data_IF_636229436510
#
_entry.id   IF_636229436510
#
_cell.length_a   1.000
_cell.length_b   1.000
_cell.length_c   1.000
_cell.angle_alpha   90.00
_cell.angle_beta   90.00
_cell.angle_gamma   90.00
#
_symmetry.space_group_name_H-M   'P 1'
#
loop_
_entity.id
_entity.type
_entity.pdbx_description
1 polymer ?
#
# COMPACT_ATOMS: atom_id res chain seq x y z
N UNK A 1 -10.68 20.87 -2.42
CA UNK A 1 -10.16 19.45 -2.57
C UNK A 1 -10.16 18.61 -1.63
N UNK A 2 -10.46 17.86 -1.44
CA UNK A 2 -10.59 16.54 -0.74
C UNK A 2 -9.49 15.65 -0.99
N UNK A 3 -8.52 15.78 -0.41
CA UNK A 3 -7.42 14.57 -0.27
C UNK A 3 -7.45 13.29 -0.01
N UNK A 4 -7.40 12.55 -1.29
CA UNK A 4 -8.15 10.85 -1.09
C UNK A 4 -6.25 10.09 -0.28
N UNK A 5 -6.88 9.33 -0.24
CA UNK A 5 -5.87 8.32 0.25
C UNK A 5 -5.22 7.49 -0.90
N UNK A 6 -5.30 7.47 -1.78
CA UNK A 6 -5.10 6.70 -3.23
C UNK A 6 -5.53 7.63 -4.43
N UNK A 7 -4.73 7.23 -5.54
CA UNK A 7 -4.77 7.54 -6.97
C UNK A 7 -5.50 6.16 -7.45
N UNK A 8 -6.32 6.48 -8.91
CA UNK A 8 -6.42 5.31 -9.69
C UNK A 8 -5.72 6.26 -11.20
N UNK A 9 -5.10 4.75 -11.92
CA UNK A 9 -4.76 4.91 -12.77
C UNK A 9 -5.40 3.74 -14.18
N UNK A 10 -5.29 4.19 -15.04
CA UNK A 10 -5.93 2.70 -16.13
C UNK A 10 -4.61 2.61 -16.84
N UNK A 11 -3.98 1.47 -16.61
CA UNK A 11 -3.72 1.09 -17.57
C UNK A 11 -3.59 0.20 -18.65
N UNK A 12 -3.51 0.53 -20.18
CA UNK A 12 -4.08 -0.36 -20.93
C UNK A 12 -3.20 -1.35 -21.17
N UNK A 13 -3.87 -2.83 -21.82
CA UNK A 13 -3.50 -3.99 -21.79
C UNK A 13 -2.99 -3.51 -23.29
N UNK A 14 -1.61 -4.44 -23.62
CA UNK A 14 -1.50 -4.12 -24.88
C UNK A 14 -2.01 -5.39 -26.05
N UNK A 15 -2.92 -4.07 -26.75
CA UNK A 15 -4.04 -4.78 -27.80
C UNK A 15 -5.01 -4.22 -27.56
N UNK A 16 -6.37 -4.85 -28.13
CA UNK A 16 -7.91 -4.46 -27.86
C UNK A 16 -8.20 -4.91 -26.30
N UNK A 17 -7.78 -5.15 -25.55
CA UNK A 17 -8.17 -5.43 -24.24
C UNK A 17 -9.20 -4.14 -23.11
N UNK A 18 -10.15 -4.09 -22.55
CA UNK A 18 -9.96 -3.19 -21.52
C UNK A 18 -9.07 -3.16 -20.68
N UNK A 19 -8.74 -1.71 -20.56
CA UNK A 19 -8.23 -0.83 -19.60
C UNK A 19 -7.77 -1.59 -18.08
N UNK A 20 -6.87 -1.97 -17.17
CA UNK A 20 -6.58 -2.59 -15.92
C UNK A 20 -6.81 -1.26 -15.30
N UNK A 21 -8.17 -1.00 -14.61
CA UNK A 21 -7.55 -0.04 -13.17
C UNK A 21 -6.94 -0.90 -12.40
N UNK A 22 -5.74 0.15 -12.12
CA UNK A 22 -4.60 -0.10 -10.49
C UNK A 22 -5.16 1.07 -10.05
N UNK A 23 -5.31 0.86 -8.58
CA UNK A 23 -5.41 2.02 -7.45
C UNK A 23 -4.16 1.64 -6.92
N UNK A 24 -3.61 3.05 -6.62
CA UNK A 24 -2.25 3.74 -5.44
C UNK A 24 -2.74 3.67 -4.26
N UNK A 25 -2.64 3.12 -3.07
CA UNK A 25 -2.85 3.37 -2.18
C UNK A 25 -1.85 3.60 -0.88
N UNK A 26 -1.97 4.88 -0.40
CA UNK A 26 -0.11 5.21 0.51
C UNK A 26 -1.09 4.95 1.72
N UNK A 27 -0.16 4.48 2.39
CA UNK A 27 -0.27 3.72 3.41
C UNK A 27 1.28 4.60 4.37
N UNK A 28 0.85 5.39 5.24
CA UNK A 28 2.01 5.64 6.13
C UNK A 28 1.91 4.28 7.85
N UNK A 29 3.29 4.10 8.16
CA UNK A 29 3.11 3.58 9.33
C UNK A 29 2.64 4.21 10.95
N UNK A 30 2.15 3.25 11.40
CA UNK A 30 1.59 3.83 12.98
C UNK A 30 1.91 3.60 13.63
N UNK A 31 3.70 3.15 13.97
CA UNK A 31 4.26 2.86 14.75
C UNK A 31 4.96 3.87 15.68
N UNK A 32 4.66 3.69 17.31
CA UNK A 32 4.61 4.77 18.50
C UNK A 32 6.61 4.95 17.61
N UNK A 33 6.72 6.42 18.20
CA UNK A 33 7.81 7.01 18.36
C UNK A 33 8.89 7.48 17.01
N UNK A 34 8.34 6.21 15.81
CA UNK A 34 9.00 7.32 14.64
C UNK A 34 9.02 8.57 14.28
N UNK A 35 7.72 9.03 14.81
CA UNK A 35 7.33 10.71 14.74
C UNK A 35 7.88 11.32 15.99
N UNK A 36 8.38 12.68 15.60
CA UNK A 36 8.08 13.83 16.46
C UNK A 36 7.10 13.69 17.44
N UNK A 37 6.85 13.99 18.79
CA UNK A 37 6.07 14.31 19.22
C UNK A 37 5.20 15.83 18.90
N UNK A 38 3.84 15.93 18.81
CA UNK A 38 3.16 16.67 18.27
C UNK A 38 3.21 16.94 16.51
N UNK A 39 3.77 15.93 15.50
CA UNK A 39 4.14 16.22 14.38
C UNK A 39 2.54 15.77 13.91
N UNK A 40 1.90 15.62 14.21
CA UNK A 40 -0.01 15.41 13.23
C UNK A 40 -0.66 16.36 14.35
N UNK A 41 -0.56 17.06 15.22
CA UNK A 41 -0.90 18.32 15.79
C UNK A 41 -2.67 17.55 16.65
N UNK A 42 -2.30 16.45 16.94
CA UNK A 42 -3.59 16.17 18.01
C UNK A 42 -4.34 14.53 17.11
N UNK A 43 -3.95 14.19 15.84
CA UNK A 43 -4.35 13.24 15.28
C UNK A 43 -3.94 12.45 15.17
N UNK A 44 -4.59 11.21 15.30
CA UNK A 44 -4.11 9.80 15.07
C UNK A 44 -3.75 9.14 13.89
N UNK A 45 -3.01 8.37 14.03
CA UNK A 45 -2.44 7.65 12.18
C UNK A 45 -3.41 6.42 12.72
N UNK A 46 -3.99 6.00 11.89
CA UNK A 46 -5.11 4.74 11.75
C UNK A 46 -3.95 3.70 11.28
N UNK A 47 -4.48 1.79 11.81
CA UNK A 47 -3.62 1.10 11.61
C UNK A 47 -3.08 0.97 10.33
N UNK A 48 -2.17 0.48 9.24
CA UNK A 48 -2.31 0.08 8.24
C UNK A 48 -3.09 -0.61 7.68
N UNK A 49 -2.58 -2.07 8.55
CA UNK A 49 -3.68 -3.13 8.18
C UNK A 49 -5.12 -2.97 8.14
N UNK A 50 -6.20 -2.36 9.02
CA UNK A 50 -7.48 -1.67 9.16
C UNK A 50 -7.63 -1.22 7.83
N UNK A 51 -6.55 -0.08 7.76
CA UNK A 51 -6.64 1.22 6.44
C UNK A 51 -6.62 0.54 5.10
N UNK A 52 -5.73 -0.81 4.93
CA UNK A 52 -5.75 -1.36 3.88
C UNK A 52 -6.71 -2.71 3.93
N UNK A 53 -7.49 -2.86 4.38
CA UNK A 53 -8.47 -3.95 4.34
C UNK A 53 -9.87 -3.12 4.03
N UNK A 54 -10.35 -1.67 4.50
CA UNK A 54 -11.07 -0.61 4.25
C UNK A 54 -11.12 -0.55 2.94
N UNK A 55 -9.67 0.25 2.40
CA UNK A 55 -9.61 0.85 1.20
C UNK A 55 -9.74 -0.09 0.15
N UNK A 56 -8.94 -1.26 0.33
CA UNK A 56 -8.90 -2.56 -0.62
C UNK A 56 -9.88 -2.75 -1.28
N UNK A 57 -11.26 -3.02 -0.16
CA UNK A 57 -12.48 -3.26 -0.06
C UNK A 57 -13.52 -2.07 -1.19
N UNK A 58 -12.77 -1.27 -0.94
CA UNK A 58 -13.89 0.07 -1.40
C UNK A 58 -13.43 0.69 -2.70
N UNK A 59 -11.92 0.25 -2.82
CA UNK A 59 -11.63 0.69 -4.09
C UNK A 59 -12.06 -0.46 -5.36
N UNK A 60 -12.32 -1.55 -4.80
CA UNK A 60 -12.57 -3.09 -5.81
C UNK A 60 -14.27 -2.83 -6.08
N UNK A 61 -15.05 -2.23 -4.69
CA UNK A 61 -16.53 -2.38 -5.00
C UNK A 61 -16.79 -1.33 -5.67
N UNK A 62 -16.43 -0.04 -5.60
CA UNK A 62 -17.33 1.45 -5.52
C UNK A 62 -16.19 1.77 -6.57
N UNK A 63 -15.01 1.63 -7.37
CA UNK A 63 -14.16 2.50 -7.91
C UNK A 63 -13.91 1.52 -8.97
N UNK A 64 -14.45 0.13 -9.35
CA UNK A 64 -13.65 -0.86 -9.94
C UNK A 64 -12.11 -1.28 -10.44
N UNK A 65 -11.23 -1.23 -9.20
CA UNK A 65 -10.23 -1.38 -9.37
C UNK A 65 -9.89 -3.18 -9.32
N UNK A 66 -9.13 -3.17 -10.70
CA UNK A 66 -8.36 -4.68 -10.81
C UNK A 66 -7.58 -4.77 -9.52
N UNK A 67 -6.43 -4.26 -9.59
CA UNK A 67 -5.62 -4.21 -8.93
C UNK A 67 -5.53 -2.99 -7.67
N UNK A 68 -5.07 -3.31 -6.56
CA UNK A 68 -4.62 -2.38 -5.40
C UNK A 68 -2.70 -2.66 -5.05
N UNK A 69 -2.39 -2.10 -5.60
CA UNK A 69 -0.84 -1.82 -5.42
C UNK A 69 -0.93 -0.50 -3.70
N UNK A 70 -0.02 -1.23 -3.21
CA UNK A 70 0.20 -0.53 -1.54
C UNK A 70 1.14 0.37 -1.72
N UNK A 71 1.55 1.60 -1.89
CA UNK A 71 2.36 2.24 -1.45
C UNK A 71 2.42 2.69 -0.01
N UNK A 72 3.39 1.82 0.63
CA UNK A 72 3.84 1.94 1.96
C UNK A 72 5.48 2.84 2.29
N UNK A 73 5.16 2.94 3.78
CA UNK A 73 6.19 3.61 3.96
C UNK A 73 6.17 2.77 5.77
N UNK A 74 6.28 2.04 6.16
CA UNK A 74 6.44 1.28 6.95
C UNK A 74 7.91 0.01 7.40
N UNK A 75 7.91 -0.50 8.52
CA UNK A 75 8.97 -1.59 8.63
C UNK A 75 8.36 -2.90 7.63
N UNK A 76 9.37 -3.72 7.43
CA UNK A 76 9.62 -4.71 6.27
C UNK A 76 8.55 -5.74 7.07
N UNK A 77 8.66 -5.80 8.36
CA UNK A 77 8.06 -6.87 9.15
C UNK A 77 6.24 -6.61 8.70
N UNK A 78 5.72 -5.48 9.03
CA UNK A 78 4.37 -4.66 8.42
C UNK A 78 4.18 -4.84 7.33
N UNK A 79 5.23 -5.01 6.15
CA UNK A 79 4.23 -4.99 4.75
C UNK A 79 4.86 -6.47 4.61
N UNK A 80 5.65 -7.55 5.24
CA UNK A 80 4.97 -8.68 4.93
C UNK A 80 3.79 -9.35 5.35
N UNK A 81 2.96 -8.49 6.63
CA UNK A 81 2.24 -8.81 7.69
C UNK A 81 1.07 -8.47 6.65
N UNK A 82 1.17 -7.46 6.03
CA UNK A 82 0.45 -6.98 4.62
C UNK A 82 0.26 -7.68 3.20
N UNK A 83 1.94 -8.00 2.58
CA UNK A 83 1.39 -8.78 1.77
C UNK A 83 0.88 -10.38 1.33
N UNK A 84 0.92 -10.53 2.80
CA UNK A 84 0.26 -11.95 3.77
C UNK A 84 -1.44 -11.73 3.50
N UNK A 85 -1.68 -10.59 3.78
CA UNK A 85 -2.94 -10.09 4.33
C UNK A 85 -4.24 -10.83 2.95
N UNK A 86 -3.97 -10.80 2.06
CA UNK A 86 -4.42 -10.63 0.70
C UNK A 86 -5.65 -9.63 0.36
N UNK A 87 -4.98 -8.53 1.05
CA UNK A 87 -6.02 -7.28 0.89
C UNK A 87 -5.68 -6.40 -0.34
N UNK A 88 -3.99 -6.78 -0.74
CA UNK A 88 -3.64 -6.54 -1.77
C UNK A 88 -3.06 -6.79 -2.72
N UNK A 89 -2.61 -6.62 -3.57
CA UNK A 89 -1.69 -7.32 -5.24
C UNK A 89 -0.18 -7.07 -5.13
N UNK A 90 0.30 -5.99 -4.54
CA UNK A 90 1.43 -5.67 -4.45
C UNK A 90 2.25 -4.61 -3.70
N UNK A 91 3.18 -5.05 -3.00
CA UNK A 91 3.34 -3.93 -1.46
C UNK A 91 4.55 -3.02 -2.33
N UNK A 92 4.61 -2.02 -2.48
CA UNK A 92 5.78 -0.81 -2.77
C UNK A 92 6.38 -0.28 -1.72
N UNK A 93 7.27 -0.44 -1.32
CA UNK A 93 7.79 -0.27 0.63
C UNK A 93 8.71 0.77 0.56
N UNK A 94 9.20 1.80 1.74
CA UNK A 94 10.17 2.39 2.13
C UNK A 94 10.72 2.11 3.33
N UNK A 95 11.09 2.94 4.41
CA UNK A 95 11.64 2.58 5.72
C UNK A 95 13.38 2.26 5.75
N UNK A 96 13.74 0.78 5.22
CA UNK A 96 15.14 0.28 5.52
C UNK A 96 16.20 0.90 5.12
N UNK A 97 15.80 1.58 4.10
CA UNK A 97 16.75 2.18 2.91
C UNK A 97 17.29 1.33 2.45
N UNK A 98 17.29 0.04 2.30
CA UNK A 98 17.72 -1.16 1.43
C UNK A 98 16.83 -1.65 0.42
N UNK A 99 18.05 -2.32 -0.62
CA UNK A 99 16.93 -2.91 -1.50
C UNK A 99 16.31 -3.97 -0.93
N UNK A 100 15.21 -4.51 -1.13
CA UNK A 100 14.36 -5.66 -0.34
C UNK A 100 13.34 -5.94 -1.84
N UNK A 101 13.69 -7.77 -2.27
CA UNK A 101 12.28 -8.24 -2.69
C UNK A 101 12.25 -9.77 -1.59
N UNK A 102 11.02 -9.21 -1.47
CA UNK A 102 10.59 -10.87 -0.30
C UNK A 102 8.96 -10.95 -0.78
N UNK A 103 8.56 -12.53 -0.63
CA UNK A 103 7.50 -12.76 -1.02
C UNK A 103 7.34 -13.82 0.57
N UNK A 104 6.67 -13.42 1.74
CA UNK A 104 6.46 -13.86 2.81
C UNK A 104 5.98 -15.25 2.54
N UNK A 105 5.30 -15.22 2.52
CA UNK A 105 4.51 -17.00 2.17
C UNK A 105 4.05 -17.39 0.71
N UNK A 106 3.61 -18.51 0.85
CA UNK A 106 2.71 -18.84 -0.40
C UNK A 106 1.54 -18.62 -0.69
N UNK A 107 0.90 -18.26 -1.91
CA UNK A 107 0.17 -17.40 -1.91
C UNK A 107 -0.13 -15.72 -1.42
N UNK A 108 1.09 -15.61 -1.03
CA UNK A 108 1.49 -13.86 -0.92
C UNK A 108 1.71 -13.06 -1.96
N UNK A 109 1.65 -12.09 -1.45
CA UNK A 109 2.21 -11.13 -2.87
C UNK A 109 3.58 -10.53 -2.38
N UNK A 110 4.08 -9.86 -3.45
CA UNK A 110 5.46 -9.41 -3.40
C UNK A 110 5.64 -8.10 -2.36
N UNK A 111 6.58 -8.02 -2.28
CA UNK A 111 7.22 -6.86 -1.80
C UNK A 111 8.70 -6.03 -2.13
N UNK A 112 8.55 -5.03 -2.36
CA UNK A 112 9.65 -4.64 -3.13
C UNK A 112 9.69 -2.97 -2.64
N UNK A 113 11.15 -2.84 -1.76
CA UNK A 113 11.67 -1.68 -1.53
C UNK A 113 12.82 -1.71 -1.94
N UNK A 114 13.35 -0.78 -3.06
CA UNK A 114 14.14 0.26 -4.00
C UNK A 114 15.82 0.80 -3.06
N UNK A 115 15.72 0.70 -1.70
CA UNK A 115 16.68 1.63 -1.12
C UNK A 115 16.91 2.89 -1.08
N UNK A 116 17.84 3.30 -0.83
CA UNK A 116 17.65 4.99 -0.84
C UNK A 116 19.44 5.48 -1.02
N UNK A 117 19.48 6.46 -1.90
CA UNK A 117 20.97 7.26 -1.53
C UNK A 117 21.57 7.83 -0.60
#
# INVERSE_FOLDING_TARGET
SSVQPYDLVDVDADGDGEPIRVALLGLLTSEPGVFRRNKFRGLSIEDTMGAAAHWSKLLRREHGADVVVALTHQSLAYDEALASSGHVDLVLGGHEHEVIQSRPREGGVQVIKAGSD
#
